data_IF_602808189132
#
_entry.id   IF_602808189132
#
_cell.length_a   1.000
_cell.length_b   1.000
_cell.length_c   1.000
_cell.angle_alpha   90.00
_cell.angle_beta   90.00
_cell.angle_gamma   90.00
#
_symmetry.space_group_name_H-M   'P 1'
#
loop_
_entity.id
_entity.type
_entity.pdbx_description
1 polymer ?
#
# COMPACT_ATOMS: atom_id res chain seq x y z
N UNK A 1 -8.70 -10.21 -12.50
CA UNK A 1 -8.71 -8.92 -12.91
C UNK A 1 -10.30 -8.45 -12.43
N UNK A 2 -10.35 -7.23 -11.71
CA UNK A 2 -11.59 -6.42 -11.15
C UNK A 2 -11.76 -5.69 -12.13
N UNK A 3 -11.01 -4.73 -12.59
CA UNK A 3 -11.25 -3.94 -13.99
C UNK A 3 -10.01 -3.79 -14.72
N UNK A 4 -10.28 -3.53 -15.91
CA UNK A 4 -9.54 -3.35 -17.14
C UNK A 4 -8.49 -2.20 -17.28
N UNK A 5 -9.11 -0.63 -17.04
CA UNK A 5 -8.91 -0.09 -17.22
C UNK A 5 -9.20 1.51 -16.32
N UNK A 6 -9.12 1.81 -15.12
CA UNK A 6 -7.21 1.73 -14.81
C UNK A 6 -7.61 -0.07 -14.64
N UNK A 7 -6.06 -0.71 -14.40
CA UNK A 7 -5.62 -2.00 -14.30
C UNK A 7 -5.92 -1.99 -12.53
N UNK A 8 -6.76 -2.34 -12.51
CA UNK A 8 -6.75 -2.97 -11.01
C UNK A 8 -7.19 -4.76 -10.73
N UNK A 9 -6.50 -5.43 -9.98
CA UNK A 9 -6.54 -7.13 -9.88
C UNK A 9 -6.22 -7.16 -8.28
N UNK A 10 -7.44 -8.01 -8.35
CA UNK A 10 -7.02 -9.50 -6.91
C UNK A 10 -6.93 -10.82 -7.16
N UNK A 11 -6.15 -10.88 -6.41
CA UNK A 11 -5.41 -12.34 -6.09
C UNK A 11 -6.18 -12.76 -4.70
N UNK A 12 -7.26 -13.67 -4.46
CA UNK A 12 -7.40 -14.72 -3.53
C UNK A 12 -6.86 -15.46 -2.98
N UNK A 13 -6.34 -15.73 -2.00
CA UNK A 13 -5.44 -16.66 -1.22
C UNK A 13 -4.02 -16.60 -1.82
N UNK A 14 -3.27 -15.65 -1.77
CA UNK A 14 -2.26 -15.16 -2.45
C UNK A 14 -0.98 -15.67 -1.29
N UNK A 15 -1.09 -15.17 -0.01
CA UNK A 15 -0.44 -16.10 0.93
C UNK A 15 -1.71 -17.28 1.92
N UNK A 16 -1.42 -17.83 2.54
CA UNK A 16 -2.26 -18.17 3.69
C UNK A 16 -2.51 -17.70 4.73
N UNK A 17 -3.21 -18.07 5.53
CA UNK A 17 -3.72 -17.05 6.68
C UNK A 17 -2.54 -17.61 7.91
N UNK A 18 -1.71 -18.57 7.73
CA UNK A 18 -0.37 -18.89 8.59
C UNK A 18 0.38 -17.90 8.47
N UNK A 19 0.96 -17.76 7.11
CA UNK A 19 1.45 -16.53 6.81
C UNK A 19 1.56 -15.01 7.02
N UNK A 20 -0.08 -14.92 6.79
CA UNK A 20 -0.40 -13.47 7.43
C UNK A 20 -0.27 -13.74 9.01
N UNK A 21 -0.44 -14.54 9.98
CA UNK A 21 0.03 -14.27 10.74
C UNK A 21 1.32 -14.02 11.58
N UNK A 22 2.56 -14.85 10.71
CA UNK A 22 3.32 -14.74 10.62
C UNK A 22 4.28 -13.35 10.65
N UNK A 23 3.91 -12.61 9.90
CA UNK A 23 4.15 -11.54 9.07
C UNK A 23 3.27 -10.31 10.51
N UNK A 24 2.24 -10.39 10.59
CA UNK A 24 1.63 -9.58 11.60
C UNK A 24 2.46 -9.93 13.21
N UNK A 25 2.96 -10.91 13.63
CA UNK A 25 3.45 -11.16 14.67
C UNK A 25 5.09 -10.33 14.94
N UNK A 26 5.94 -10.33 13.66
CA UNK A 26 7.46 -9.84 13.39
C UNK A 26 6.92 -8.10 13.69
N UNK A 27 5.53 -8.05 12.92
CA UNK A 27 5.52 -6.75 12.98
C UNK A 27 5.37 -5.95 14.38
N UNK A 28 4.43 -6.90 15.01
CA UNK A 28 3.80 -6.48 15.91
C UNK A 28 4.47 -5.43 17.25
N UNK A 29 5.61 -6.07 17.33
CA UNK A 29 6.46 -5.48 18.81
C UNK A 29 7.64 -4.08 18.05
N UNK A 30 7.48 -4.02 16.36
CA UNK A 30 8.36 -2.97 15.98
C UNK A 30 7.77 -1.84 14.71
N UNK A 31 6.28 -2.39 15.54
CA UNK A 31 5.66 -0.98 14.82
C UNK A 31 5.41 0.50 15.64
N UNK A 32 5.62 1.45 14.77
CA UNK A 32 5.84 2.75 15.41
C UNK A 32 4.64 3.88 14.71
N UNK A 33 4.21 4.26 15.86
CA UNK A 33 2.80 5.55 14.68
C UNK A 33 3.69 6.18 13.72
N UNK A 34 2.83 6.24 12.66
CA UNK A 34 3.39 6.65 11.20
C UNK A 34 4.33 7.83 11.56
N UNK A 35 5.47 8.31 11.14
CA UNK A 35 6.08 9.34 11.29
C UNK A 35 5.69 10.54 9.78
N UNK A 36 4.76 11.24 10.31
CA UNK A 36 4.80 11.96 9.17
C UNK A 36 5.43 13.33 9.55
N UNK A 37 6.47 13.37 8.63
CA UNK A 37 7.27 14.69 8.29
C UNK A 37 6.92 15.64 6.52
N UNK A 38 6.35 16.29 7.18
CA UNK A 38 6.66 16.77 5.83
C UNK A 38 6.54 18.86 6.52
N UNK A 39 7.57 19.59 5.82
CA UNK A 39 7.59 20.78 6.47
C UNK A 39 7.77 20.99 7.82
N UNK A 40 7.30 20.70 8.45
CA UNK A 40 6.97 20.96 9.88
C UNK A 40 5.95 21.24 10.56
N UNK A 41 5.12 20.51 9.85
CA UNK A 41 3.67 20.72 10.32
C UNK A 41 3.22 19.21 10.71
N UNK A 42 3.42 18.41 11.50
CA UNK A 42 3.15 17.23 12.36
C UNK A 42 1.37 17.17 12.52
N UNK A 43 0.74 18.24 12.78
CA UNK A 43 -0.87 18.07 13.05
C UNK A 43 -1.28 17.89 12.18
N UNK A 44 -1.03 18.04 10.78
CA UNK A 44 -2.26 17.95 9.99
C UNK A 44 -2.31 16.66 9.51
N UNK A 45 -1.21 16.01 9.66
CA UNK A 45 -1.16 14.62 8.88
C UNK A 45 -1.54 13.23 9.62
N UNK A 46 -1.96 14.05 10.86
CA UNK A 46 -2.24 12.84 12.11
C UNK A 46 -3.81 12.46 12.09
N UNK A 47 -4.27 13.43 10.99
CA UNK A 47 -5.97 13.72 10.90
C UNK A 47 -5.57 13.05 9.29
N UNK A 48 -5.04 12.72 8.97
CA UNK A 48 -5.02 12.13 7.29
C UNK A 48 -4.54 10.64 7.19
N UNK A 49 -4.23 10.41 8.21
CA UNK A 49 -3.57 9.12 8.56
C UNK A 49 -3.07 8.82 9.94
N UNK A 50 -4.17 7.45 10.12
CA UNK A 50 -4.04 7.22 11.62
C UNK A 50 -3.57 5.65 11.82
N UNK A 51 -2.45 5.67 11.60
CA UNK A 51 -1.60 4.40 11.63
C UNK A 51 -0.83 3.92 12.28
N UNK A 52 -0.48 2.42 12.26
CA UNK A 52 0.91 2.32 12.72
C UNK A 52 1.92 1.54 11.78
N UNK A 53 2.95 1.77 11.47
CA UNK A 53 3.48 1.16 10.57
C UNK A 53 5.37 0.15 10.95
N UNK A 54 5.45 -0.41 10.29
CA UNK A 54 6.84 -1.05 10.47
C UNK A 54 7.71 -1.39 8.78
N UNK A 55 8.21 -1.16 8.49
CA UNK A 55 9.13 -1.80 7.41
C UNK A 55 9.56 -2.81 7.47
N UNK A 56 9.73 -4.00 6.34
CA UNK A 56 10.13 -5.06 6.51
C UNK A 56 11.06 -5.80 5.46
N UNK A 57 12.43 -5.47 5.65
CA UNK A 57 13.52 -6.10 4.20
C UNK A 57 12.83 -7.64 4.26
N UNK A 58 12.70 -7.80 2.47
CA UNK A 58 12.59 -8.74 2.06
C UNK A 58 13.45 -9.73 2.19
N UNK A 59 15.06 -9.17 1.93
CA UNK A 59 16.52 -9.88 1.61
C UNK A 59 16.86 -10.35 3.20
N UNK A 60 15.99 -9.91 4.30
CA UNK A 60 16.78 -10.08 5.34
C UNK A 60 15.40 -10.55 6.41
N UNK A 61 13.80 -10.57 6.07
CA UNK A 61 13.18 -12.10 6.62
C UNK A 61 12.17 -12.53 5.98
N UNK A 62 12.50 -13.86 6.10
CA UNK A 62 12.32 -15.21 5.45
C UNK A 62 10.63 -14.58 5.50
N UNK A 63 9.78 -14.83 5.95
CA UNK A 63 8.44 -14.74 5.71
C UNK A 63 8.40 -13.30 4.65
N UNK A 64 8.90 -12.28 4.72
CA UNK A 64 8.72 -11.15 3.73
C UNK A 64 9.35 -11.20 2.45
N UNK A 65 10.80 -12.76 2.45
CA UNK A 65 11.06 -13.35 1.42
C UNK A 65 10.03 -14.43 0.86
N UNK A 66 9.15 -15.16 1.46
CA UNK A 66 8.49 -15.95 1.01
C UNK A 66 7.05 -15.08 0.22
N UNK A 67 6.45 -14.06 0.92
CA UNK A 67 5.88 -13.25 0.42
C UNK A 67 6.42 -12.63 -1.08
N UNK A 68 7.24 -12.20 -0.84
CA UNK A 68 7.60 -11.36 -2.01
C UNK A 68 7.89 -12.05 -3.59
N UNK A 69 8.16 -13.61 -3.23
CA UNK A 69 8.44 -15.00 -4.11
C UNK A 69 6.91 -15.04 -4.70
N UNK A 70 6.19 -14.98 -4.13
CA UNK A 70 4.46 -15.33 -4.56
C UNK A 70 4.46 -14.19 -5.39
N UNK A 71 4.62 -13.39 -5.12
CA UNK A 71 4.04 -11.70 -6.13
C UNK A 71 4.61 -11.92 -7.08
N UNK A 72 6.08 -12.26 -7.29
CA UNK A 72 6.59 -12.77 -8.51
C UNK A 72 6.31 -13.93 -8.99
N UNK A 73 5.91 -14.64 -8.57
CA UNK A 73 4.94 -16.11 -9.48
C UNK A 73 3.83 -15.41 -10.03
N UNK A 74 2.96 -15.18 -9.44
CA UNK A 74 1.69 -14.23 -9.57
C UNK A 74 1.57 -12.96 -10.78
N UNK A 75 2.58 -12.90 -10.69
CA UNK A 75 2.64 -11.27 -11.40
C UNK A 75 3.82 -11.41 -12.66
N UNK A 76 4.77 -12.07 -12.28
CA UNK A 76 6.02 -12.52 -13.44
C UNK A 76 6.86 -11.36 -13.43
N UNK A 77 6.62 -10.36 -12.45
CA UNK A 77 7.30 -8.90 -12.44
C UNK A 77 8.51 -9.23 -11.28
N UNK A 78 10.09 -9.22 -12.12
CA UNK A 78 11.46 -9.29 -11.76
C UNK A 78 11.36 -8.48 -10.50
N UNK A 79 11.37 -9.19 -9.19
CA UNK A 79 11.49 -8.18 -7.93
C UNK A 79 12.65 -8.50 -7.46
N UNK A 80 13.03 -9.58 -7.66
CA UNK A 80 14.26 -10.38 -6.84
C UNK A 80 15.55 -10.15 -7.01
N UNK A 81 15.93 -9.66 -8.33
CA UNK A 81 17.19 -9.40 -8.56
C UNK A 81 18.14 -7.48 -8.65
N UNK A 82 16.74 -6.83 -8.45
CA UNK A 82 17.36 -5.35 -8.89
C UNK A 82 17.52 -4.63 -7.52
N UNK A 83 18.05 -4.01 -7.16
CA UNK A 83 18.51 -3.12 -5.93
C UNK A 83 17.33 -2.31 -5.49
N UNK A 84 16.67 -1.77 -6.69
CA UNK A 84 15.34 -1.06 -6.67
C UNK A 84 14.54 -1.28 -7.38
N UNK A 85 14.24 -2.78 -7.46
CA UNK A 85 13.07 -3.06 -8.38
C UNK A 85 11.93 -3.53 -7.34
N UNK A 86 11.81 -3.47 -5.90
CA UNK A 86 11.04 -3.28 -5.29
C UNK A 86 10.95 -2.25 -3.81
N UNK A 87 10.20 -1.29 -2.86
CA UNK A 87 10.80 -1.08 -1.83
C UNK A 87 10.37 -2.25 -0.50
N UNK A 88 10.86 -1.81 0.48
CA UNK A 88 11.03 -2.75 1.59
C UNK A 88 9.34 -2.89 2.02
N UNK A 89 9.15 -3.59 2.40
CA UNK A 89 7.55 -4.06 2.97
C UNK A 89 7.03 -3.33 3.83
N UNK A 90 5.74 -2.13 3.69
CA UNK A 90 5.44 -1.38 4.76
C UNK A 90 4.27 -2.45 5.37
N UNK A 91 4.44 -2.82 6.46
CA UNK A 91 3.55 -3.55 7.27
C UNK A 91 2.36 -2.40 7.84
N UNK A 92 1.45 -2.03 7.65
CA UNK A 92 0.63 -1.36 8.45
C UNK A 92 -0.71 -1.61 8.84
N UNK A 93 -0.82 -1.35 10.40
CA UNK A 93 -2.13 -1.59 11.52
C UNK A 93 -2.70 -0.02 11.37
N UNK A 94 -4.16 -0.52 10.59
CA UNK A 94 -5.06 0.75 11.32
C UNK A 94 -5.89 0.49 12.48
N UNK A 95 -5.70 0.38 13.25
CA UNK A 95 -6.93 0.58 14.79
C UNK A 95 -8.03 0.59 14.33
N UNK A 96 -8.76 0.78 14.98
CA UNK A 96 -10.54 1.00 14.93
C UNK A 96 -10.22 2.36 14.93
N UNK A 97 -11.30 3.17 13.92
CA UNK A 97 -11.03 4.16 13.67
C UNK A 97 -9.77 4.42 12.37
N UNK A 98 -9.06 3.99 12.38
CA UNK A 98 -7.97 4.15 11.52
C UNK A 98 -8.15 3.81 10.32
N UNK A 99 -7.79 5.51 9.33
CA UNK A 99 -7.58 5.50 7.93
C UNK A 99 -6.75 5.89 7.43
N UNK A 100 -6.59 5.85 5.93
CA UNK A 100 -5.72 6.75 5.37
C UNK A 100 -6.35 7.61 4.27
N UNK A 101 -6.48 9.04 4.16
CA UNK A 101 -7.20 9.38 3.24
C UNK A 101 -7.17 9.61 1.75
N UNK A 102 -7.41 10.01 1.00
CA UNK A 102 -7.51 9.95 -0.39
C UNK A 102 -6.26 10.43 -0.98
N UNK A 103 -5.45 9.90 -1.69
CA UNK A 103 -3.90 9.82 -2.14
C UNK A 103 -3.73 8.93 -3.37
N UNK A 104 -2.72 9.47 -4.46
CA UNK A 104 -2.04 8.57 -5.03
C UNK A 104 -0.61 7.99 -4.48
N UNK A 105 0.00 6.82 -4.78
CA UNK A 105 0.82 6.07 -4.43
C UNK A 105 1.96 6.39 -4.91
N UNK A 106 2.44 7.13 -6.37
CA UNK A 106 3.48 7.83 -6.48
C UNK A 106 3.28 9.04 -6.57
N UNK A 107 4.80 8.96 -6.14
CA UNK A 107 5.02 10.49 -5.86
C UNK A 107 5.16 11.31 -4.18
N UNK A 108 3.62 9.95 -3.29
CA UNK A 108 3.92 10.59 -2.22
C UNK A 108 2.97 11.89 -2.03
N UNK A 109 2.40 12.41 -3.22
CA UNK A 109 1.23 13.65 -3.03
C UNK A 109 0.34 12.95 -2.12
N UNK A 110 -0.03 13.98 -1.09
CA UNK A 110 -1.36 14.29 -0.65
C UNK A 110 -2.17 15.32 -1.34
N UNK A 111 -3.63 15.18 -1.94
CA UNK A 111 -4.53 15.64 -2.35
C UNK A 111 -5.31 16.45 -1.13
N UNK A 112 -5.02 17.74 -0.81
CA UNK A 112 -5.53 18.26 -0.01
C UNK A 112 -6.49 19.76 -0.90
N UNK A 113 -7.78 19.75 -0.62
CA UNK A 113 -8.52 21.02 -1.40
C UNK A 113 -8.63 20.40 -2.88
N UNK A 114 -7.85 19.63 -3.92
CA UNK A 114 -7.92 19.50 -4.96
C UNK A 114 -6.42 20.34 -5.27
N UNK A 115 -5.37 20.68 -4.98
CA UNK A 115 -3.97 20.81 -4.38
C UNK A 115 -3.26 19.76 -4.22
N UNK A 116 -2.42 19.02 -5.26
CA UNK A 116 -1.49 18.18 -5.38
C UNK A 116 -0.19 19.26 -4.45
N UNK A 117 0.31 18.57 -3.36
CA UNK A 117 1.52 19.07 -2.83
C UNK A 117 2.80 17.27 -3.17
N UNK A 118 3.42 18.05 -4.27
CA UNK A 118 4.75 17.33 -5.06
C UNK A 118 6.17 17.74 -4.50
N UNK A 119 6.59 17.55 -3.41
CA UNK A 119 8.17 17.87 -3.41
C UNK A 119 8.98 17.16 -3.68
N UNK A 120 8.73 16.32 -4.66
CA UNK A 120 9.57 15.54 -5.61
C UNK A 120 10.99 15.22 -4.74
N UNK A 121 10.95 14.83 -3.35
CA UNK A 121 12.25 15.06 -2.77
C UNK A 121 12.30 13.24 -2.06
N UNK A 122 11.56 12.70 -2.30
CA UNK A 122 11.40 10.92 -1.71
C UNK A 122 13.25 10.56 -2.63
N UNK A 123 14.16 10.16 -1.72
CA UNK A 123 15.64 9.35 -2.11
C UNK A 123 15.23 8.60 -3.17
N UNK A 124 13.62 7.90 -3.24
CA UNK A 124 13.42 6.52 -3.81
C UNK A 124 12.85 7.08 -5.15
N UNK A 125 12.35 8.13 -5.54
CA UNK A 125 11.94 8.96 -6.65
C UNK A 125 12.92 9.40 -7.72
N UNK A 126 14.32 9.52 -6.81
CA UNK A 126 15.41 9.87 -7.52
C UNK A 126 16.71 8.72 -7.76
N UNK A 127 16.18 7.88 -7.55
CA UNK A 127 17.49 6.39 -7.95
C UNK A 127 16.46 5.52 -8.34
N UNK A 128 15.19 5.40 -8.06
CA UNK A 128 14.70 3.83 -8.66
C UNK A 128 13.19 4.83 -9.34
N UNK A 129 13.11 5.52 -9.66
CA UNK A 129 12.04 6.49 -10.39
C UNK A 129 10.79 6.15 -9.92
N UNK A 130 9.46 6.33 -10.80
CA UNK A 130 8.43 6.49 -9.69
C UNK A 130 7.70 5.02 -9.40
N UNK A 131 7.14 4.65 -8.40
CA UNK A 131 6.45 3.66 -8.07
C UNK A 131 5.18 3.22 -8.78
N UNK A 132 5.41 2.32 -10.35
CA UNK A 132 4.71 1.94 -11.32
C UNK A 132 3.45 1.03 -10.81
N UNK A 133 3.95 -0.21 -9.43
CA UNK A 133 2.69 -0.83 -9.48
C UNK A 133 2.52 -0.70 -7.97
N UNK A 134 1.25 -0.75 -7.39
CA UNK A 134 1.20 -0.79 -6.06
C UNK A 134 0.60 -2.45 -5.64
N UNK A 135 1.52 -3.22 -4.86
CA UNK A 135 0.61 -4.46 -4.59
C UNK A 135 0.22 -4.56 -2.95
N UNK A 136 -0.53 -4.76 -2.32
CA UNK A 136 -1.28 -4.37 -1.19
C UNK A 136 -1.81 -5.78 -0.67
N UNK A 137 -0.84 -6.92 0.38
CA UNK A 137 -1.50 -7.82 0.68
C UNK A 137 -2.69 -7.65 1.88
N UNK A 138 -3.67 -8.26 2.21
CA UNK A 138 -4.36 -8.10 3.67
C UNK A 138 -4.34 -9.28 4.52
N UNK A 139 -3.38 -8.77 5.51
CA UNK A 139 -3.31 -9.62 6.77
C UNK A 139 -4.13 -10.08 7.72
N UNK A 140 -5.36 -8.87 7.57
CA UNK A 140 -6.51 -9.68 8.43
C UNK A 140 -7.58 -9.28 7.33
N UNK A 141 -8.98 -10.16 7.72
CA UNK A 141 -10.36 -9.70 7.59
C UNK A 141 -10.57 -9.05 8.68
N UNK A 142 -11.89 -8.24 8.10
CA UNK A 142 -12.37 -7.15 9.33
C UNK A 142 -14.31 -7.28 9.01
N UNK A 143 -15.31 -7.34 10.13
CA UNK A 143 -16.30 -7.02 10.19
C UNK A 143 -16.97 -5.96 9.62
N UNK A 144 -16.30 -5.17 9.50
CA UNK A 144 -16.83 -3.71 8.88
C UNK A 144 -16.34 -3.23 8.73
N UNK A 145 -15.78 -1.71 7.86
CA UNK A 145 -14.89 -1.18 7.58
C UNK A 145 -13.69 -1.34 7.13
N UNK A 146 -12.43 -0.69 6.79
CA UNK A 146 -11.49 -1.08 6.49
C UNK A 146 -11.23 -1.41 4.98
N UNK A 147 -12.15 -1.16 3.58
CA UNK A 147 -11.95 -1.26 2.87
C UNK A 147 -11.07 -0.31 2.30
N UNK A 148 -10.59 -0.49 1.00
CA UNK A 148 -10.09 0.17 -0.14
C UNK A 148 -10.69 0.27 -1.29
N UNK A 149 -11.03 1.64 -1.27
CA UNK A 149 -11.99 2.42 -2.05
C UNK A 149 -11.33 3.59 -2.86
N UNK A 150 -11.79 3.25 -4.29
CA UNK A 150 -11.52 3.88 -5.51
C UNK A 150 -12.83 4.93 -6.34
N UNK A 151 -12.76 5.93 -5.66
CA UNK A 151 -13.99 6.82 -5.83
C UNK A 151 -14.12 6.60 -7.31
N UNK A 152 -12.91 7.50 -8.09
CA UNK A 152 -13.51 6.99 -9.13
C UNK A 152 -14.03 5.97 -10.32
N UNK A 153 -13.32 4.88 -10.39
CA UNK A 153 -14.27 3.58 -10.64
C UNK A 153 -15.35 3.54 -9.91
N UNK A 154 -15.55 3.97 -9.07
CA UNK A 154 -16.41 3.81 -8.05
C UNK A 154 -16.80 2.55 -7.38
N UNK A 155 -15.28 1.85 -6.97
CA UNK A 155 -15.58 0.21 -6.35
C UNK A 155 -14.54 0.33 -4.72
N UNK A 156 -15.10 -0.77 -4.21
CA UNK A 156 -14.55 -0.36 -2.85
C UNK A 156 -14.54 -2.36 -2.61
N UNK A 157 -12.82 -2.40 -2.44
CA UNK A 157 -12.51 -3.78 -1.88
C UNK A 157 -12.22 -4.19 -0.58
N UNK A 158 -13.36 -5.39 -0.12
CA UNK A 158 -12.85 -5.14 1.67
C UNK A 158 -12.06 -6.28 1.80
N UNK A 159 -11.66 -6.13 2.52
CA UNK A 159 -10.11 -6.88 3.17
C UNK A 159 -10.47 -8.32 3.48
N UNK A 160 -9.69 -9.44 2.80
CA UNK A 160 -9.89 -10.45 2.79
C UNK A 160 -8.46 -11.15 3.31
N UNK A 161 -8.31 -12.06 4.59
CA UNK A 161 -7.12 -12.47 5.02
C UNK A 161 -6.52 -13.24 3.87
N UNK A 162 -5.20 -12.99 3.21
CA UNK A 162 -4.45 -13.50 2.66
C UNK A 162 -4.88 -13.48 0.86
N UNK A 163 -5.50 -12.35 0.67
CA UNK A 163 -5.68 -11.87 -0.62
C UNK A 163 -4.79 -10.42 -0.88
N UNK A 164 -4.67 -10.24 -2.01
CA UNK A 164 -3.60 -9.25 -2.58
C UNK A 164 -4.78 -8.11 -3.66
N UNK A 165 -4.29 -6.98 -3.69
CA UNK A 165 -4.97 -5.94 -4.63
C UNK A 165 -3.77 -5.19 -4.68
N UNK A 166 -3.67 -5.20 -6.17
CA UNK A 166 -2.61 -4.53 -7.18
C UNK A 166 -3.55 -3.25 -8.24
N UNK A 167 -2.53 -2.66 -8.28
CA UNK A 167 -3.24 -1.41 -9.60
C UNK A 167 -1.94 -0.98 -9.84
N UNK A 168 -1.81 -0.89 -11.04
CA UNK A 168 -0.82 0.25 -12.07
C UNK A 168 -0.79 2.03 -11.38
N UNK A 169 -0.02 2.55 -11.03
CA UNK A 169 -0.19 4.04 -10.81
C UNK A 169 0.38 4.62 -11.83
N UNK A 170 0.68 4.35 -13.09
CA UNK A 170 0.51 4.66 -14.11
C UNK A 170 0.28 4.56 -15.45
N UNK A 171 -0.12 5.48 -16.26
CA UNK A 171 -1.14 4.97 -17.21
C UNK A 171 -0.16 4.79 -18.86
N UNK A 172 -0.39 4.36 -19.88
CA UNK A 172 0.16 3.83 -21.00
C UNK A 172 1.12 4.51 -21.47
N UNK A 173 1.14 6.14 -21.06
CA UNK A 173 1.60 7.02 -21.51
C UNK A 173 2.73 7.32 -20.77
N UNK A 174 2.98 6.87 -19.66
CA UNK A 174 3.73 7.32 -18.33
C UNK A 174 3.61 8.33 -17.64
N UNK A 175 2.27 8.67 -17.54
CA UNK A 175 1.83 10.04 -16.74
C UNK A 175 0.69 8.82 -15.26
N UNK A 176 0.69 10.03 -14.69
CA UNK A 176 0.06 9.31 -13.48
C UNK A 176 -1.45 9.40 -13.96
N UNK A 177 -2.36 8.23 -13.20
CA UNK A 177 -3.64 7.72 -13.53
C UNK A 177 -4.35 8.40 -12.42
N UNK A 178 -5.24 9.35 -12.40
CA UNK A 178 -5.94 9.62 -11.41
C UNK A 178 -7.00 9.09 -11.08
N UNK A 179 -7.26 8.53 -11.79
CA UNK A 179 -8.43 7.30 -11.49
C UNK A 179 -8.33 6.38 -11.06
N UNK A 180 -7.41 6.23 -10.42
CA UNK A 180 -6.16 5.22 -9.29
C UNK A 180 -6.53 5.99 -7.90
N UNK A 181 -6.58 6.98 -7.78
CA UNK A 181 -6.47 7.93 -6.49
C UNK A 181 -7.58 6.86 -5.75
N UNK A 182 -6.77 6.77 -4.54
CA UNK A 182 -7.60 5.40 -3.44
C UNK A 182 -7.23 5.79 -1.97
N UNK A 183 -8.65 5.57 -1.06
CA UNK A 183 -8.54 5.93 0.49
C UNK A 183 -8.72 4.18 1.08
N UNK A 184 -7.94 4.28 2.57
CA UNK A 184 -8.57 3.32 3.29
C UNK A 184 -9.84 4.37 4.01
N UNK A 185 -10.88 3.08 4.45
CA UNK A 185 -11.80 3.59 5.29
C UNK A 185 -11.71 3.22 6.61
N UNK A 186 -12.09 4.01 7.17
CA UNK A 186 -12.58 3.47 8.89
C UNK A 186 -12.98 2.05 9.02
N UNK A 187 -12.02 1.46 9.98
CA UNK A 187 -11.97 0.20 10.69
C UNK A 187 -13.05 -0.17 11.87
N UNK A 188 -14.09 -0.64 11.65
CA UNK A 188 -14.88 -0.94 12.88
C UNK A 188 -14.52 -2.45 13.25
N UNK A 189 -14.89 -2.84 14.72
CA UNK A 189 -15.10 -3.34 15.00
C UNK A 189 -16.51 -4.22 14.80
#
# INVERSE_FOLDING_TARGET
MILKEPEIGLFHQLITPQEAENMKHLARSKMISTPYNVGGKNELFSKLRTSKIMYMNENLVKEAMAVSRKIHWATRMNLANERFASENFQVMNYGIGGKISIHLDSTGEVIENGTSSNDGTSEWSKIGGQRFVTFMVYLSSVEAGGATAFPQPGMSIKPEIGSALYWFNMGAQNNFDSRILHLGNQSYI
#
